data_IF_215655952500
#
_entry.id   IF_215655952500
#
_cell.length_a   1.000
_cell.length_b   1.000
_cell.length_c   1.000
_cell.angle_alpha   90.00
_cell.angle_beta   90.00
_cell.angle_gamma   90.00
#
_symmetry.space_group_name_H-M   'P 1'
#
loop_
_entity.id
_entity.type
_entity.pdbx_description
1 polymer ?
#
# COMPACT_ATOMS: atom_id res chain seq x y z
N UNK A 1 -4.73 -30.85 7.88
CA UNK A 1 -5.37 -29.53 7.78
C UNK A 1 -4.36 -28.70 7.82
N UNK A 2 -3.88 -27.56 6.78
CA UNK A 2 -3.43 -26.89 6.35
C UNK A 2 -3.32 -25.92 7.37
N UNK A 3 -2.65 -25.77 8.53
CA UNK A 3 -2.69 -24.17 9.50
C UNK A 3 -2.67 -23.22 8.16
N UNK A 4 -3.79 -22.50 8.10
CA UNK A 4 -3.70 -20.98 7.47
C UNK A 4 -2.91 -20.51 8.18
N UNK A 5 -1.64 -19.94 7.48
CA UNK A 5 -0.10 -19.38 8.09
C UNK A 5 -1.15 -18.06 8.62
N UNK A 6 -1.50 -17.80 9.85
CA UNK A 6 -1.95 -16.17 10.38
C UNK A 6 -1.03 -15.16 9.90
N UNK A 7 -1.59 -14.93 8.89
CA UNK A 7 -0.72 -13.43 7.63
C UNK A 7 -1.07 -12.67 8.92
N UNK A 8 -0.24 -11.75 9.17
CA UNK A 8 -0.90 -10.29 10.17
C UNK A 8 -1.82 -9.31 9.37
N UNK A 9 -2.99 -8.53 10.12
CA UNK A 9 -3.66 -7.91 9.63
C UNK A 9 -2.78 -6.75 8.70
N UNK A 10 -4.04 -6.30 7.64
CA UNK A 10 -3.35 -5.07 6.74
C UNK A 10 -3.30 -4.06 8.12
N UNK A 11 -2.83 -3.32 8.14
CA UNK A 11 -2.24 -2.05 8.58
C UNK A 11 -3.31 -0.76 8.11
N UNK A 12 -4.12 -0.32 8.80
CA UNK A 12 -4.89 1.12 8.43
C UNK A 12 -4.40 1.66 7.76
N UNK A 13 -3.19 1.86 7.87
CA UNK A 13 -2.64 3.26 6.83
C UNK A 13 -1.96 2.48 5.72
N UNK A 14 -2.05 1.43 5.32
CA UNK A 14 -1.00 0.50 4.16
C UNK A 14 -1.12 1.72 3.05
N UNK A 15 -2.49 1.83 2.73
CA UNK A 15 -2.87 1.98 1.03
C UNK A 15 -2.41 3.60 1.08
N UNK A 16 -2.63 4.37 2.19
CA UNK A 16 -2.03 5.57 2.11
C UNK A 16 -0.28 5.32 1.96
N UNK A 17 0.16 5.06 2.93
CA UNK A 17 1.80 4.88 2.65
C UNK A 17 1.88 4.06 1.40
N UNK A 18 1.79 3.41 1.02
CA UNK A 18 2.40 2.71 -0.36
C UNK A 18 2.10 3.72 -1.53
N UNK A 19 0.92 4.61 -1.73
CA UNK A 19 0.45 5.65 -2.00
C UNK A 19 1.72 6.75 -1.92
N UNK A 20 2.14 7.22 -0.94
CA UNK A 20 3.73 8.37 -0.20
C UNK A 20 4.51 7.85 -0.69
N UNK A 21 5.24 6.55 -0.41
CA UNK A 21 6.38 5.69 -0.48
C UNK A 21 6.22 4.92 -0.96
N UNK A 22 5.43 4.16 -1.64
CA UNK A 22 5.77 3.21 -2.68
C UNK A 22 6.30 1.95 -2.09
N UNK A 23 6.06 0.35 -3.12
CA UNK A 23 7.01 0.00 -2.29
C UNK A 23 8.25 -0.72 -1.80
N UNK A 24 9.10 -0.16 -1.98
CA UNK A 24 10.55 -0.21 -0.69
C UNK A 24 10.23 0.74 0.55
N UNK A 25 9.56 1.89 0.45
CA UNK A 25 9.29 2.27 1.78
C UNK A 25 8.39 2.03 2.72
N UNK A 26 7.21 0.79 1.69
CA UNK A 26 6.49 -0.09 3.22
C UNK A 26 7.31 -1.09 3.24
N UNK A 27 8.47 -1.15 3.02
CA UNK A 27 8.97 -2.84 2.65
C UNK A 27 10.04 -2.30 3.81
N UNK A 28 10.48 -1.33 3.68
CA UNK A 28 11.33 -0.43 5.04
C UNK A 28 10.49 -0.49 6.10
N UNK A 29 9.55 0.26 6.39
CA UNK A 29 8.67 0.42 7.16
C UNK A 29 8.18 -0.43 8.00
N UNK A 30 7.43 -1.29 7.05
CA UNK A 30 7.04 -2.34 7.91
C UNK A 30 7.71 -4.12 8.08
N UNK A 31 9.15 -4.00 7.43
CA UNK A 31 10.05 -5.00 7.39
C UNK A 31 8.92 -6.37 7.26
N UNK A 32 7.99 -6.07 6.19
CA UNK A 32 7.14 -7.37 6.17
C UNK A 32 7.58 -8.32 5.29
N UNK A 33 7.58 -9.59 5.12
CA UNK A 33 7.69 -10.52 3.98
C UNK A 33 6.95 -10.28 2.64
N UNK A 34 7.51 -10.32 1.35
CA UNK A 34 6.76 -9.90 0.24
C UNK A 34 5.45 -10.67 0.10
N UNK A 35 5.31 -11.55 0.65
CA UNK A 35 4.10 -12.55 0.69
C UNK A 35 2.66 -11.94 1.04
N UNK A 36 2.92 -11.27 2.37
CA UNK A 36 2.31 -10.34 3.51
C UNK A 36 1.56 -9.44 2.82
N UNK A 37 2.89 -8.53 2.02
CA UNK A 37 2.58 -7.43 1.42
C UNK A 37 1.87 -7.45 0.11
N UNK A 38 2.07 -8.47 -0.32
CA UNK A 38 0.95 -9.26 -1.72
C UNK A 38 -0.33 -9.07 -1.05
N UNK A 39 -0.45 -10.07 -0.21
CA UNK A 39 -1.99 -10.15 0.79
C UNK A 39 -2.49 -8.84 1.13
N UNK A 40 -2.02 -7.90 1.60
CA UNK A 40 -2.57 -6.76 1.96
C UNK A 40 -2.83 -5.67 0.88
N UNK A 41 -2.03 -5.46 -0.25
CA UNK A 41 -2.29 -5.36 -1.84
C UNK A 41 -3.79 -6.11 -2.19
N UNK A 42 -3.87 -7.04 -2.02
CA UNK A 42 -5.13 -7.51 -2.38
C UNK A 42 -6.22 -7.46 -1.61
N UNK A 43 -6.16 -6.82 -0.70
CA UNK A 43 -7.44 -6.85 0.51
C UNK A 43 -7.71 -5.40 0.14
N UNK A 44 -6.54 -4.45 -0.49
CA UNK A 44 -6.42 -2.72 -0.97
C UNK A 44 -7.36 -2.85 -1.96
N UNK A 45 -7.74 -3.86 -3.37
CA UNK A 45 -8.21 -4.10 -4.53
C UNK A 45 -7.33 -4.07 -5.36
N UNK A 46 -5.75 -4.49 -4.76
CA UNK A 46 -4.81 -5.43 -5.99
C UNK A 46 -3.78 -4.33 -6.10
N UNK A 47 -2.62 -4.31 -6.72
CA UNK A 47 -1.77 -3.63 -6.73
C UNK A 47 -1.47 -2.93 -8.35
N UNK A 48 -2.92 -2.95 -9.11
CA UNK A 48 -2.82 -1.65 -10.37
C UNK A 48 -3.33 -0.89 -9.55
N UNK A 49 -5.26 -0.95 -8.94
CA UNK A 49 -5.93 0.02 -8.04
C UNK A 49 -4.31 1.01 -7.10
N UNK A 50 -3.72 0.66 -6.45
CA UNK A 50 -3.19 1.27 -5.75
C UNK A 50 -2.03 1.69 -6.09
N UNK A 51 -0.99 1.28 -7.84
CA UNK A 51 -0.76 2.22 -8.55
C UNK A 51 -1.13 3.07 -9.13
N UNK A 52 -2.48 2.72 -9.39
CA UNK A 52 -3.04 4.23 -10.16
C UNK A 52 -3.42 5.39 -9.43
N UNK A 53 -3.99 4.90 -8.10
CA UNK A 53 -3.81 5.81 -6.68
C UNK A 53 -2.53 6.61 -6.64
N UNK A 54 -1.33 6.08 -6.38
CA UNK A 54 0.09 6.48 -6.74
C UNK A 54 -0.14 7.37 -7.79
N UNK A 55 0.42 7.22 -8.68
CA UNK A 55 -0.01 8.05 -10.07
C UNK A 55 -0.76 9.46 -9.52
N UNK A 56 -2.32 9.27 -9.14
CA UNK A 56 -3.40 10.10 -9.29
C UNK A 56 -2.39 10.91 -8.22
N UNK A 57 -1.56 10.55 -6.94
CA UNK A 57 -0.83 11.61 -5.67
C UNK A 57 0.15 12.22 -6.16
N UNK A 58 1.09 11.64 -7.34
CA UNK A 58 1.98 12.16 -8.00
C UNK A 58 1.43 13.55 -9.23
N UNK A 59 0.97 13.09 -9.47
CA UNK A 59 0.13 14.27 -10.33
C UNK A 59 0.00 15.71 -9.76
N UNK A 60 -1.26 15.26 -7.91
CA UNK A 60 -1.71 16.23 -7.42
C UNK A 60 -0.79 16.62 -7.08
N UNK A 61 0.91 15.89 -6.44
CA UNK A 61 1.92 16.62 -5.94
C UNK A 61 2.81 17.79 -6.89
N UNK A 62 2.73 17.17 -8.58
CA UNK A 62 2.86 18.04 -9.36
C UNK A 62 2.00 19.06 -9.44
N UNK A 63 1.10 19.30 -9.34
CA UNK A 63 -0.16 20.43 -10.08
C UNK A 63 -0.55 21.21 -8.73
N UNK A 64 0.70 20.88 -7.55
CA UNK A 64 0.53 22.03 -6.11
C UNK A 64 -0.86 21.48 -5.67
N UNK A 65 -1.76 20.62 -6.13
CA UNK A 65 -3.18 20.48 -5.56
C UNK A 65 -2.57 19.24 -4.25
N UNK A 66 -2.30 19.83 -2.80
CA UNK A 66 -2.43 18.66 -2.01
C UNK A 66 -4.20 18.32 -1.34
N UNK A 67 -4.49 17.19 -2.30
CA UNK A 67 -5.50 16.11 -2.02
C UNK A 67 -4.93 15.55 -0.82
N UNK A 68 -5.29 16.16 0.39
CA UNK A 68 -4.80 15.40 1.65
C UNK A 68 -6.09 14.28 2.03
N UNK A 69 -5.97 13.07 1.35
CA UNK A 69 -6.95 11.81 1.75
C UNK A 69 -6.83 11.73 3.03
N UNK A 70 -7.84 11.84 4.04
CA UNK A 70 -7.96 11.50 5.17
C UNK A 70 -8.70 10.17 5.29
#
# INVERSE_FOLDING_TARGET
>A
MIEAKKHPPMPERFRERFVTDGWRGIERYYGARTEVMLQWIAECGGLEELRAERRRYRESLRMGQVVAHG
#
